data_IF_358258369489
#
_entry.id   IF_358258369489
#
_cell.length_a   1.000
_cell.length_b   1.000
_cell.length_c   1.000
_cell.angle_alpha   90.00
_cell.angle_beta   90.00
_cell.angle_gamma   90.00
#
_symmetry.space_group_name_H-M   'P 1'
#
loop_
_entity.id
_entity.type
_entity.pdbx_description
1 polymer ?
#
# COMPACT_ATOMS: atom_id res chain seq x y z
N UNK A 1 14.82 -26.36 -3.08
CA UNK A 1 14.64 -25.01 -3.69
C UNK A 1 13.37 -24.46 -3.90
N UNK A 2 12.62 -25.15 -4.45
CA UNK A 2 11.20 -24.97 -4.71
C UNK A 2 10.39 -24.05 -3.30
N UNK A 3 10.82 -24.83 -2.19
CA UNK A 3 9.95 -24.39 -0.57
C UNK A 3 10.61 -22.81 -0.69
N UNK A 4 11.94 -22.52 -0.61
CA UNK A 4 12.76 -21.31 -0.01
C UNK A 4 12.11 -20.06 -1.32
N UNK A 5 12.11 -21.04 -2.54
CA UNK A 5 11.74 -19.55 -3.62
C UNK A 5 10.22 -19.45 -3.55
N UNK A 6 9.21 -20.29 -2.86
CA UNK A 6 7.83 -19.94 -2.82
C UNK A 6 7.61 -18.87 -1.46
N UNK A 7 8.58 -19.35 -0.73
CA UNK A 7 8.53 -18.78 0.72
C UNK A 7 8.99 -17.08 0.26
N UNK A 8 10.36 -17.10 -0.23
CA UNK A 8 10.99 -15.81 -0.50
C UNK A 8 9.89 -15.06 -1.56
N UNK A 9 9.33 -15.66 -1.97
CA UNK A 9 8.20 -14.83 -3.10
C UNK A 9 7.09 -14.21 -2.04
N UNK A 10 6.54 -15.15 -1.59
CA UNK A 10 5.28 -14.47 -0.51
C UNK A 10 5.98 -13.56 0.55
N UNK A 11 7.35 -13.56 0.70
CA UNK A 11 7.68 -12.84 1.96
C UNK A 11 8.07 -11.33 1.26
N UNK A 12 8.22 -11.38 -0.48
CA UNK A 12 8.71 -10.27 -0.84
C UNK A 12 7.00 -9.77 -0.66
N UNK A 13 6.18 -10.47 -1.53
CA UNK A 13 4.90 -9.69 -1.59
C UNK A 13 4.08 -9.09 -0.43
N UNK A 14 4.56 -10.12 0.76
CA UNK A 14 4.04 -9.36 1.80
C UNK A 14 4.81 -8.01 2.42
N UNK A 15 6.39 -8.03 2.00
CA UNK A 15 6.71 -6.60 2.24
C UNK A 15 6.15 -5.35 0.98
N UNK A 16 5.86 -5.71 0.10
CA UNK A 16 4.90 -4.79 -0.67
C UNK A 16 3.94 -4.55 -0.68
N UNK A 17 3.12 -5.82 0.11
CA UNK A 17 1.77 -5.25 0.44
C UNK A 17 2.09 -4.33 2.03
N UNK A 18 2.51 -4.58 2.71
CA UNK A 18 2.66 -4.18 3.53
C UNK A 18 3.24 -2.46 3.65
N UNK A 19 4.36 -2.21 2.95
CA UNK A 19 4.81 -1.03 2.09
C UNK A 19 3.87 -0.52 1.77
N UNK A 20 2.35 -0.92 0.53
CA UNK A 20 1.49 -0.24 0.12
C UNK A 20 0.33 0.20 1.48
N UNK A 21 0.01 -0.83 1.91
CA UNK A 21 -0.58 -0.41 3.20
C UNK A 21 -0.50 0.69 3.96
N UNK A 22 0.57 1.20 4.21
CA UNK A 22 1.43 1.81 5.22
C UNK A 22 1.76 3.19 4.64
N UNK A 23 2.06 3.38 3.53
CA UNK A 23 2.49 4.58 2.40
C UNK A 23 1.04 4.96 1.93
N UNK A 24 -0.14 3.92 1.73
CA UNK A 24 -1.40 4.87 1.64
C UNK A 24 -2.45 5.39 2.94
N UNK A 25 -1.56 4.63 4.01
CA UNK A 25 -2.35 5.26 5.73
C UNK A 25 -1.62 6.69 5.70
N UNK A 26 -0.41 7.08 5.89
CA UNK A 26 0.51 8.02 5.76
C UNK A 26 -0.18 8.73 4.43
N UNK A 27 0.11 8.44 3.40
CA UNK A 27 -0.78 9.46 2.56
C UNK A 27 -2.11 9.94 2.82
N UNK A 28 -3.16 9.20 3.20
CA UNK A 28 -4.51 9.91 3.61
C UNK A 28 -4.35 10.71 4.57
N UNK A 29 -3.22 10.05 6.41
CA UNK A 29 -3.51 11.00 7.16
C UNK A 29 -2.87 12.42 6.91
N UNK A 30 -1.58 12.45 6.45
CA UNK A 30 -1.17 13.43 5.38
C UNK A 30 -2.12 14.58 5.01
N UNK A 31 -2.75 13.95 4.15
CA UNK A 31 -4.12 14.80 3.28
C UNK A 31 -5.29 15.10 4.50
N UNK A 32 -5.43 14.58 5.20
CA UNK A 32 -6.29 14.91 6.48
C UNK A 32 -5.66 16.16 7.32
N UNK A 33 -4.28 15.98 7.56
CA UNK A 33 -4.39 16.59 8.58
C UNK A 33 -3.06 18.16 8.54
N UNK A 34 -2.46 17.96 6.95
CA UNK A 34 -1.64 19.10 6.32
C UNK A 34 -2.32 19.46 5.08
N UNK A 35 -2.58 18.76 4.01
CA UNK A 35 -3.31 19.55 2.82
C UNK A 35 -4.66 21.10 3.11
N UNK A 36 -5.13 20.62 4.06
CA UNK A 36 -6.13 21.58 4.34
C UNK A 36 -5.64 22.98 4.32
N UNK A 37 -4.38 22.98 5.27
CA UNK A 37 -3.46 24.51 5.23
C UNK A 37 -2.80 24.76 3.98
N UNK A 38 -2.91 24.10 3.05
CA UNK A 38 -2.08 24.12 2.04
C UNK A 38 -3.02 24.01 0.61
N UNK A 39 -4.14 24.08 0.82
CA UNK A 39 -5.64 23.64 -0.40
C UNK A 39 -6.45 24.64 -0.39
N UNK A 40 -6.52 25.35 1.15
CA UNK A 40 -7.98 25.83 1.30
C UNK A 40 -8.12 26.97 1.33
N UNK A 41 -9.47 28.19 1.70
CA UNK A 41 -9.50 29.42 0.95
C UNK A 41 -8.52 30.07 2.10
N UNK A 42 -8.08 29.73 3.08
CA UNK A 42 -6.55 30.18 4.32
C UNK A 42 -5.63 29.61 3.87
N UNK A 43 -5.45 28.86 2.89
CA UNK A 43 -3.80 28.29 2.26
C UNK A 43 -2.74 30.00 2.52
N UNK A 44 -1.67 28.99 2.93
CA UNK A 44 -0.29 30.24 3.10
C UNK A 44 0.55 29.55 2.43
N UNK A 45 0.54 29.82 1.27
CA UNK A 45 1.85 28.66 0.71
C UNK A 45 2.84 29.38 1.04
N UNK A 46 3.68 30.40 1.77
CA UNK A 46 4.71 31.52 2.30
C UNK A 46 4.91 30.40 3.49
N UNK A 47 4.59 29.70 3.83
CA UNK A 47 4.81 28.34 5.31
C UNK A 47 5.41 27.26 4.46
N UNK A 48 5.15 27.29 3.47
CA UNK A 48 5.88 25.91 2.79
C UNK A 48 7.78 26.16 2.31
N UNK A 49 8.44 25.91 3.28
CA UNK A 49 10.07 26.19 2.95
C UNK A 49 10.07 25.24 1.52
N UNK A 50 9.97 26.14 0.54
CA UNK A 50 10.22 25.52 -0.47
C UNK A 50 12.07 25.26 -1.06
N UNK A 51 12.64 24.31 -0.53
CA UNK A 51 14.53 24.10 -0.63
C UNK A 51 15.00 24.75 -2.17
N UNK A 52 15.75 25.89 -2.49
CA UNK A 52 16.12 26.54 -3.23
C UNK A 52 16.66 25.62 -4.53
N UNK A 53 16.86 24.68 -4.12
CA UNK A 53 17.66 23.13 -4.96
C UNK A 53 16.69 22.87 -5.90
N UNK A 54 15.44 22.75 -5.38
CA UNK A 54 14.29 22.31 -6.05
C UNK A 54 13.74 22.98 -6.83
N UNK A 55 14.17 24.44 -6.73
CA UNK A 55 12.96 25.15 -8.03
C UNK A 55 13.77 25.20 -9.47
N UNK A 56 15.47 24.88 -9.31
CA UNK A 56 16.18 25.08 -10.29
C UNK A 56 15.69 23.58 -11.22
N UNK A 57 14.91 22.55 -10.71
CA UNK A 57 14.81 21.31 -11.55
C UNK A 57 13.44 21.06 -12.41
N UNK A 58 12.73 21.83 -11.42
CA UNK A 58 11.04 21.87 -11.98
C UNK A 58 10.51 22.99 -12.67
N UNK A 59 10.11 23.19 -13.63
CA UNK A 59 9.40 24.51 -14.55
C UNK A 59 8.33 24.55 -13.39
N UNK A 60 7.67 25.92 -13.93
CA UNK A 60 6.53 26.25 -13.70
C UNK A 60 5.79 25.76 -13.97
N UNK A 61 5.55 25.62 -15.37
CA UNK A 61 4.29 24.62 -15.70
C UNK A 61 4.22 23.24 -15.06
N UNK A 62 5.28 22.58 -14.56
CA UNK A 62 5.34 20.83 -14.37
C UNK A 62 4.71 21.33 -12.50
N UNK A 63 5.03 22.52 -12.03
CA UNK A 63 4.32 22.75 -10.42
C UNK A 63 3.05 22.61 -10.62
N UNK A 64 2.66 23.70 -11.55
CA UNK A 64 1.27 23.88 -11.85
C UNK A 64 0.02 22.59 -12.20
N UNK A 65 0.88 21.90 -13.22
CA UNK A 65 -0.16 20.68 -13.77
C UNK A 65 0.16 20.04 -12.50
N UNK A 66 1.09 19.30 -11.30
CA UNK A 66 1.12 18.90 -10.20
C UNK A 66 0.07 19.46 -9.20
N UNK A 67 0.30 20.45 -9.36
CA UNK A 67 -1.11 21.13 -8.63
C UNK A 67 -1.92 21.11 -8.51
N UNK A 68 -2.38 21.07 -10.10
CA UNK A 68 -3.94 20.50 -10.61
C UNK A 68 -4.27 19.13 -10.28
N UNK A 69 -3.24 18.31 -10.63
CA UNK A 69 -3.30 16.76 -10.32
C UNK A 69 -3.90 16.81 -9.05
N UNK A 70 -2.97 16.70 -7.97
CA UNK A 70 -3.21 17.15 -6.40
C UNK A 70 -4.84 17.77 -6.29
N UNK A 71 -4.83 18.06 -6.74
CA UNK A 71 -6.17 18.83 -6.42
C UNK A 71 -7.40 18.15 -6.98
N UNK A 72 -7.38 17.67 -7.79
CA UNK A 72 -8.32 17.04 -8.24
C UNK A 72 -8.86 15.52 -7.84
N UNK A 73 -7.41 14.83 -7.56
CA UNK A 73 -7.75 13.59 -6.81
C UNK A 73 -7.88 14.15 -5.25
N UNK A 74 -7.48 14.97 -4.72
CA UNK A 74 -8.00 15.66 -3.27
C UNK A 74 -9.37 15.85 -3.55
N UNK A 75 -9.97 16.30 -4.18
CA UNK A 75 -11.59 16.41 -4.59
C UNK A 75 -12.57 15.17 -4.58
N UNK A 76 -11.66 14.19 -5.20
CA UNK A 76 -12.36 13.25 -4.93
C UNK A 76 -12.37 12.67 -3.64
N UNK A 77 -11.32 12.59 -2.75
CA UNK A 77 -10.79 11.80 -1.94
C UNK A 77 -11.70 12.73 -0.36
N UNK A 78 -11.95 13.73 -0.69
CA UNK A 78 -12.66 14.65 -0.04
C UNK A 78 -14.24 14.57 0.21
N UNK A 79 -14.48 13.86 -1.28
CA UNK A 79 -16.11 13.57 -1.26
C UNK A 79 -16.59 12.80 -0.81
N UNK A 80 -15.69 11.50 -1.20
CA UNK A 80 -15.68 10.16 -0.45
C UNK A 80 -15.56 9.82 1.14
N UNK A 81 -14.77 10.93 1.64
CA UNK A 81 -14.72 11.20 3.32
C UNK A 81 -15.62 11.85 3.75
N UNK A 82 -16.24 12.65 2.76
CA UNK A 82 -17.33 13.52 3.50
C UNK A 82 -18.84 12.14 3.63
N UNK A 83 -18.93 11.26 2.19
CA UNK A 83 -19.64 10.70 2.14
C UNK A 83 -19.68 8.96 3.43
N UNK A 84 -18.42 9.15 3.84
CA UNK A 84 -18.13 8.57 5.22
C UNK A 84 -17.43 8.45 5.81
N UNK A 85 -17.58 9.84 7.14
CA UNK A 85 -16.98 9.93 8.23
C UNK A 85 -16.25 9.73 8.92
N UNK A 86 -16.98 7.61 8.95
CA UNK A 86 -16.49 7.08 10.35
C UNK A 86 -15.16 6.38 9.59
N UNK A 87 -14.77 6.71 8.31
CA UNK A 87 -13.61 6.13 7.36
C UNK A 87 -12.91 7.03 8.13
N UNK A 88 -12.87 8.53 7.60
CA UNK A 88 -11.79 9.52 8.49
C UNK A 88 -11.56 9.60 10.15
N UNK A 89 -12.63 9.26 10.32
CA UNK A 89 -11.67 8.89 12.21
C UNK A 89 -11.36 7.73 12.50
N UNK A 90 -11.45 6.76 11.74
CA UNK A 90 -11.31 5.43 11.19
C UNK A 90 -9.95 4.58 10.26
N UNK A 91 -9.40 5.38 9.73
CA UNK A 91 -8.60 5.10 8.40
C UNK A 91 -7.58 3.86 9.42
N UNK A 92 -6.98 4.26 10.95
CA UNK A 92 -5.81 3.59 11.22
C UNK A 92 -6.64 1.73 11.32
N UNK A 93 -7.63 2.09 11.94
CA UNK A 93 -8.48 0.93 12.17
C UNK A 93 -8.73 0.22 10.97
N UNK A 94 -9.31 1.14 9.64
CA UNK A 94 -9.54 -0.18 8.35
C UNK A 94 -8.41 -0.19 7.69
N UNK A 95 -6.82 0.70 7.99
CA UNK A 95 -5.90 0.24 7.59
C UNK A 95 -5.06 -0.99 8.24
N UNK A 96 -4.94 -1.51 9.19
CA UNK A 96 -4.97 -2.74 10.24
C UNK A 96 -5.74 -3.66 9.81
N UNK A 97 -7.67 -3.54 9.16
CA UNK A 97 -8.24 -4.74 9.10
C UNK A 97 -7.54 -4.75 7.46
N UNK A 98 -7.68 -3.97 6.56
CA UNK A 98 -7.03 -4.40 5.43
C UNK A 98 -5.77 -4.76 5.34
N UNK A 99 -4.51 -4.47 6.18
CA UNK A 99 -3.32 -4.77 6.17
C UNK A 99 -3.06 -6.09 6.35
N UNK A 100 -3.81 -6.76 7.82
CA UNK A 100 -4.36 -8.01 8.27
C UNK A 100 -5.38 -9.01 7.34
N UNK A 101 -5.91 -8.89 6.89
CA UNK A 101 -6.93 -9.49 6.24
C UNK A 101 -5.85 -10.04 4.91
N UNK A 102 -5.05 -9.14 4.05
CA UNK A 102 -3.98 -9.17 2.82
C UNK A 102 -2.89 -10.37 3.52
N UNK A 103 -2.27 -9.61 4.81
CA UNK A 103 -1.25 -10.51 5.49
C UNK A 103 -1.62 -12.04 5.54
N UNK A 104 -2.98 -12.21 5.66
CA UNK A 104 -3.68 -13.53 6.02
C UNK A 104 -3.81 -14.31 5.28
N UNK A 105 -3.93 -13.77 4.02
CA UNK A 105 -4.27 -14.26 2.39
C UNK A 105 -2.88 -14.66 1.57
N UNK A 106 -2.07 -13.75 2.19
CA UNK A 106 -0.85 -14.25 1.49
C UNK A 106 0.21 -15.44 2.26
N UNK A 107 0.14 -15.35 3.61
CA UNK A 107 -0.07 -16.50 4.42
C UNK A 107 -0.39 -17.79 4.25
N UNK A 108 -1.97 -17.66 3.80
CA UNK A 108 -2.45 -18.81 3.57
C UNK A 108 -2.32 -19.61 1.84
N UNK A 109 -2.15 -18.57 0.89
CA UNK A 109 -1.40 -18.82 -0.03
C UNK A 109 0.34 -19.86 -0.08
N UNK A 110 0.74 -19.17 1.05
CA UNK A 110 2.59 -19.44 1.00
C UNK A 110 1.84 -20.96 1.66
N UNK A 111 1.31 -21.17 2.73
CA UNK A 111 0.93 -22.18 3.44
C UNK A 111 0.22 -23.54 2.27
N UNK A 112 -0.69 -23.18 1.35
CA UNK A 112 -1.25 -23.72 0.45
C UNK A 112 -0.36 -24.36 -0.73
N UNK A 113 0.57 -23.64 -1.09
CA UNK A 113 1.54 -24.01 -2.08
C UNK A 113 2.75 -25.43 -1.20
N UNK A 114 3.15 -24.55 -0.14
CA UNK A 114 4.07 -25.81 1.05
C UNK A 114 2.95 -26.96 0.77
N UNK A 115 1.95 -27.31 1.37
CA UNK A 115 1.24 -27.88 1.43
C UNK A 115 0.93 -29.06 0.28
N UNK A 116 0.36 -28.19 -1.04
CA UNK A 116 0.57 -29.12 -2.63
C UNK A 116 2.31 -29.68 -2.47
N UNK A 117 2.68 -28.62 -2.78
CA UNK A 117 4.72 -29.31 -2.90
C UNK A 117 4.52 -30.77 -2.35
N UNK A 118 4.28 -30.56 -0.42
CA UNK A 118 4.90 -32.02 0.10
C UNK A 118 3.66 -32.69 0.09
N UNK A 119 2.29 -32.60 -0.05
CA UNK A 119 1.59 -33.93 -0.67
C UNK A 119 2.05 -34.46 -1.92
N UNK A 120 2.30 -33.75 -2.87
CA UNK A 120 2.53 -34.42 -4.26
C UNK A 120 4.30 -35.73 -3.72
N UNK A 121 5.03 -34.97 -3.38
CA UNK A 121 6.37 -35.24 -3.00
C UNK A 121 6.07 -36.69 -1.95
N UNK A 122 5.34 -37.08 -1.23
CA UNK A 122 4.77 -37.97 -0.48
C UNK A 122 4.52 -38.94 -1.33
N UNK A 123 3.52 -38.88 -2.38
CA UNK A 123 2.80 -39.58 -3.20
C UNK A 123 3.87 -40.22 -4.51
N UNK A 124 4.75 -39.31 -4.85
CA UNK A 124 5.50 -39.96 -5.42
C UNK A 124 6.52 -41.03 -5.16
N UNK A 125 7.21 -40.49 -3.48
CA UNK A 125 7.83 -41.83 -3.32
C UNK A 125 7.15 -42.89 -2.21
N UNK A 126 6.10 -42.87 -2.31
CA UNK A 126 5.20 -44.29 -1.55
C UNK A 126 4.94 -44.86 -2.82
N UNK A 127 4.84 -44.50 -3.85
CA UNK A 127 4.49 -45.42 -5.50
C UNK A 127 6.37 -45.74 -5.99
N UNK A 128 7.50 -45.43 -5.53
CA UNK A 128 8.73 -45.88 -5.68
C UNK A 128 8.76 -47.01 -4.84
N UNK A 129 8.34 -47.33 -3.62
CA UNK A 129 8.85 -48.34 -2.68
C UNK A 129 7.65 -49.50 -2.98
N UNK A 130 6.77 -49.46 -3.58
CA UNK A 130 5.97 -50.45 -4.24
C UNK A 130 6.09 -51.15 -5.13
N UNK A 131 6.82 -50.63 -5.92
CA UNK A 131 7.70 -51.08 -7.24
C UNK A 131 8.97 -51.76 -6.96
N UNK A 132 9.59 -51.65 -5.87
CA UNK A 132 11.03 -52.55 -5.48
C UNK A 132 11.04 -53.42 -4.48
#
# INVERSE_FOLDING_TARGET
>A
MLYIANWTLVMLLFALWSLAAWAFHGVVVWALTVAPSLTGPAADLSSVPMPAWLLQFLPVEAIQGLIVALTETWTLLAGFLQAAPSVASGVTAVTWTLWGLGSAVLLAVGVGIHLCVSLWARRSTGAARLSA
#
